data_IF_491520695808
#
_entry.id   IF_491520695808
#
_cell.length_a   1.000
_cell.length_b   1.000
_cell.length_c   1.000
_cell.angle_alpha   90.00
_cell.angle_beta   90.00
_cell.angle_gamma   90.00
#
_symmetry.space_group_name_H-M   'P 1'
#
loop_
_entity.id
_entity.type
_entity.pdbx_description
1 polymer ?
#
# COMPACT_ATOMS: atom_id res chain seq x y z
N UNK A 1 -10.18 12.48 -12.69
CA UNK A 1 -10.85 11.40 -11.89
C UNK A 1 -9.32 10.20 -12.10
N UNK A 2 -9.05 9.19 -11.27
CA UNK A 2 -8.32 8.42 -11.46
C UNK A 2 -8.36 7.18 -11.89
N UNK A 3 -9.60 6.89 -12.04
CA UNK A 3 -10.40 5.57 -12.41
C UNK A 3 -9.62 4.19 -12.11
N UNK A 4 -8.77 4.23 -10.46
CA UNK A 4 -8.33 2.91 -9.93
C UNK A 4 -8.86 1.66 -10.27
N UNK A 5 -8.49 0.64 -10.84
CA UNK A 5 -8.55 -0.44 -10.80
C UNK A 5 -7.56 -1.28 -10.11
N UNK A 6 -7.44 -2.24 -9.23
CA UNK A 6 -6.82 -3.22 -8.46
C UNK A 6 -7.43 -4.37 -8.54
N UNK A 7 -6.59 -5.57 -9.20
CA UNK A 7 -6.73 -6.91 -9.85
C UNK A 7 -6.37 -7.71 -8.43
N UNK A 8 -7.00 -8.37 -7.94
CA UNK A 8 -6.16 -9.18 -7.11
C UNK A 8 -6.79 -10.74 -7.41
N UNK A 9 -5.67 -11.62 -7.47
CA UNK A 9 -6.28 -13.04 -8.15
C UNK A 9 -7.31 -12.88 -9.25
N UNK A 10 -6.70 -12.04 -10.49
CA UNK A 10 -8.08 -12.41 -11.38
C UNK A 10 -9.32 -11.59 -11.51
N UNK A 11 -9.27 -10.66 -10.11
CA UNK A 11 -10.58 -10.15 -10.13
C UNK A 11 -10.34 -8.58 -9.64
N UNK A 12 -11.13 -8.13 -10.17
CA UNK A 12 -11.27 -6.49 -9.92
C UNK A 12 -11.94 -6.21 -8.61
N UNK A 13 -11.60 -5.67 -7.71
CA UNK A 13 -11.92 -5.43 -6.08
C UNK A 13 -12.53 -3.92 -6.19
N UNK A 14 -13.45 -4.16 -5.02
CA UNK A 14 -13.98 -3.00 -4.57
C UNK A 14 -13.48 -2.65 -2.97
N UNK A 15 -13.63 -1.13 -2.63
CA UNK A 15 -13.13 -0.62 -1.65
C UNK A 15 -14.15 -1.10 -0.66
N UNK A 16 -12.84 -1.83 0.87
CA UNK A 16 -13.88 -2.31 1.52
C UNK A 16 -14.28 -3.54 1.33
N UNK A 17 -13.56 -4.76 0.23
CA UNK A 17 -14.21 -6.20 -0.25
C UNK A 17 -13.11 -6.95 0.59
N UNK A 18 -13.58 -8.07 1.87
CA UNK A 18 -13.22 -8.94 2.35
C UNK A 18 -12.50 -10.32 1.51
N UNK A 19 -11.55 -10.86 1.05
CA UNK A 19 -10.82 -11.45 0.56
C UNK A 19 -9.87 -12.55 1.32
N UNK A 20 -10.72 -13.78 1.21
CA UNK A 20 -9.58 -14.90 1.92
C UNK A 20 -8.16 -15.06 1.16
N UNK A 21 -7.48 -15.10 2.82
CA UNK A 21 -5.99 -14.95 2.73
C UNK A 21 -5.17 -15.37 1.73
N UNK A 22 -6.03 -16.93 1.33
CA UNK A 22 -4.80 -17.44 0.05
C UNK A 22 -5.24 -17.17 -1.57
N UNK A 23 -6.02 -16.06 -1.31
CA UNK A 23 -5.84 -15.39 -2.81
C UNK A 23 -5.74 -13.63 -2.48
N UNK A 24 -4.74 -13.11 -1.44
CA UNK A 24 -4.12 -12.20 -1.32
C UNK A 24 -2.58 -12.45 -1.49
N UNK A 25 -1.99 -13.35 -1.66
CA UNK A 25 -0.68 -13.86 -1.77
C UNK A 25 -0.17 -13.68 -3.31
N UNK A 26 -0.71 -12.80 -4.42
CA UNK A 26 -0.04 -12.57 -5.27
C UNK A 26 -0.14 -11.04 -5.61
N UNK A 27 0.98 -10.49 -6.07
CA UNK A 27 1.06 -9.51 -6.17
C UNK A 27 -0.19 -9.12 -7.07
N UNK A 28 -0.42 -7.45 -6.59
CA UNK A 28 -1.49 -6.75 -6.97
C UNK A 28 -1.37 -6.18 -8.28
N UNK A 29 -2.03 -6.48 -9.27
CA UNK A 29 -1.95 -5.23 -10.82
C UNK A 29 -3.24 -4.09 -10.31
N UNK A 30 -2.33 -2.92 -10.24
CA UNK A 30 -2.72 -1.50 -10.53
C UNK A 30 -2.88 -0.80 -11.74
N UNK A 31 -3.83 -0.33 -11.86
CA UNK A 31 -4.04 0.35 -12.98
C UNK A 31 -5.03 1.55 -12.51
N UNK A 32 -4.77 3.05 -13.24
CA UNK A 32 -5.04 4.02 -12.89
C UNK A 32 -4.77 5.25 -14.09
N UNK A 33 -5.38 6.28 -14.23
CA UNK A 33 -5.07 7.19 -15.33
C UNK A 33 -4.19 8.14 -14.75
N UNK A 34 -2.93 8.13 -15.78
CA UNK A 34 -1.69 9.13 -15.18
C UNK A 34 -1.94 10.71 -16.25
N UNK A 35 -1.48 11.35 -15.71
CA UNK A 35 -1.19 12.71 -16.30
C UNK A 35 0.01 12.60 -17.17
N UNK A 36 0.02 13.14 -18.42
CA UNK A 36 1.27 13.22 -19.28
C UNK A 36 2.51 13.61 -18.29
N UNK A 37 3.87 12.58 -18.32
CA UNK A 37 4.48 13.36 -17.52
C UNK A 37 4.11 13.23 -16.15
N UNK A 38 3.49 12.70 -15.76
CA UNK A 38 2.91 12.34 -13.96
C UNK A 38 4.18 11.55 -13.64
N UNK A 39 4.17 11.98 -12.39
CA UNK A 39 5.30 10.75 -11.47
C UNK A 39 4.42 10.27 -10.43
N UNK A 40 4.11 9.56 -10.22
CA UNK A 40 3.54 8.71 -8.99
C UNK A 40 4.57 7.62 -8.10
N UNK A 41 3.63 7.28 -6.54
CA UNK A 41 3.88 6.93 -5.63
C UNK A 41 3.14 6.41 -5.28
N UNK A 42 3.49 4.66 -5.16
CA UNK A 42 2.50 3.76 -4.68
C UNK A 42 2.92 3.36 -3.70
N UNK A 43 1.86 2.91 -2.51
CA UNK A 43 2.36 2.50 -1.40
C UNK A 43 1.09 1.60 -0.45
N UNK A 44 1.70 0.56 -0.23
CA UNK A 44 0.66 -0.49 0.38
C UNK A 44 0.98 -0.76 2.01
N UNK A 45 0.04 -0.35 2.71
CA UNK A 45 0.34 -0.47 4.38
C UNK A 45 -1.02 -1.49 5.07
N UNK A 46 -0.94 -1.85 6.11
CA UNK A 46 -1.68 -2.48 7.08
C UNK A 46 -1.49 -1.59 8.44
N UNK A 47 -2.67 -0.89 8.62
CA UNK A 47 -2.55 -0.30 9.85
C UNK A 47 -2.89 -0.83 11.20
N UNK A 48 -2.98 -2.23 11.20
CA UNK A 48 -3.98 -3.39 12.17
C UNK A 48 -3.07 -3.79 12.84
N UNK A 49 -1.70 -4.13 12.12
CA UNK A 49 -0.62 -4.97 12.59
C UNK A 49 -0.15 -4.40 14.25
N UNK A 50 0.25 -5.37 14.82
CA UNK A 50 -0.30 -7.54 14.81
C UNK A 50 -1.62 -7.66 15.04
N UNK A 51 -2.58 -6.64 15.91
CA UNK A 51 -3.81 -6.72 15.29
C UNK A 51 -4.79 -5.19 15.68
N UNK A 52 -6.10 -5.18 15.23
CA UNK A 52 -7.00 -3.64 15.28
C UNK A 52 -6.91 -3.26 16.32
N UNK A 53 -6.92 -4.17 17.37
CA UNK A 53 -7.68 -3.72 19.01
C UNK A 53 -5.93 -3.15 19.23
N UNK A 54 -5.07 -3.66 19.26
CA UNK A 54 -3.66 -3.02 19.67
C UNK A 54 -2.47 -3.10 18.42
N UNK A 55 -2.82 -1.90 17.63
CA UNK A 55 -1.97 -1.72 16.70
C UNK A 55 -0.46 -1.44 16.85
N UNK A 56 0.47 -1.85 17.67
CA UNK A 56 1.56 -1.42 17.85
C UNK A 56 2.50 -1.17 16.71
N UNK A 57 2.12 -1.68 15.81
CA UNK A 57 3.13 -2.25 14.45
C UNK A 57 2.74 -1.15 13.40
N UNK A 58 1.63 -0.03 13.53
CA UNK A 58 1.24 0.50 12.64
C UNK A 58 2.19 1.62 12.28
N UNK A 59 2.01 1.92 10.55
CA UNK A 59 2.15 1.07 10.14
C UNK A 59 2.86 -0.34 9.50
N UNK A 60 2.50 -1.37 8.43
CA UNK A 60 3.48 -1.77 8.51
C UNK A 60 3.43 -2.03 6.51
N UNK A 61 4.30 -1.74 6.22
CA UNK A 61 4.43 -1.46 4.78
C UNK A 61 4.50 -2.75 4.27
N UNK A 62 4.19 -2.80 2.97
CA UNK A 62 4.17 -3.77 2.60
C UNK A 62 4.52 -3.90 0.71
N UNK A 63 4.15 -2.37 1.06
CA UNK A 63 5.05 -2.20 -0.68
C UNK A 63 5.30 -0.60 -0.97
N UNK A 64 6.61 -0.31 -1.30
CA UNK A 64 6.40 0.68 -2.02
C UNK A 64 7.68 1.35 -3.29
N UNK A 65 6.78 1.83 -4.43
CA UNK A 65 7.07 2.26 -5.74
C UNK A 65 6.82 3.62 -5.74
N UNK A 66 8.06 4.23 -6.29
CA UNK A 66 8.41 5.85 -6.54
C UNK A 66 8.34 5.79 -8.06
N UNK A 67 8.21 7.30 -8.59
CA UNK A 67 8.52 7.06 -9.66
C UNK A 67 8.31 6.17 -10.97
N UNK A 68 6.79 6.47 -10.94
CA UNK A 68 6.14 5.13 -11.41
C UNK A 68 5.99 3.79 -11.21
N UNK A 69 8.06 3.60 -11.41
CA UNK A 69 8.50 2.09 -11.57
C UNK A 69 9.52 1.50 -10.36
N UNK A 70 10.00 2.27 -9.79
CA UNK A 70 11.15 2.67 -9.13
C UNK A 70 10.52 1.78 -8.01
N UNK A 71 10.84 0.35 -7.57
CA UNK A 71 10.50 -0.06 -6.27
C UNK A 71 11.68 -0.31 -5.21
N UNK A 72 11.33 0.72 -4.12
CA UNK A 72 11.95 0.95 -2.80
C UNK A 72 11.95 -0.19 -1.68
N UNK A 73 10.52 -0.84 -1.50
CA UNK A 73 10.65 -1.84 -0.81
C UNK A 73 9.30 -2.90 -1.64
N UNK A 74 10.11 -4.27 -1.69
CA UNK A 74 9.53 -5.02 -2.50
C UNK A 74 8.06 -5.62 -1.94
N UNK A 75 7.43 -5.80 -2.83
CA UNK A 75 5.99 -6.33 -2.03
C UNK A 75 5.87 -7.73 -1.38
N UNK A 76 5.71 -7.64 -0.02
CA UNK A 76 5.72 -8.57 0.49
C UNK A 76 3.87 -9.16 1.00
N UNK A 77 3.43 -9.97 0.64
CA UNK A 77 1.41 -10.41 0.78
C UNK A 77 1.55 -9.97 2.31
N UNK A 78 -0.07 -10.05 2.50
CA UNK A 78 -0.46 -10.15 3.93
C UNK A 78 -0.28 -11.42 4.59
N UNK A 79 -0.17 -11.16 6.17
CA UNK A 79 0.71 -12.13 6.77
C UNK A 79 -0.24 -12.10 8.38
N UNK A 80 -0.89 -11.39 8.37
CA UNK A 80 -2.12 -11.46 9.35
C UNK A 80 -1.81 -12.82 10.68
N UNK A 81 -1.38 -12.45 11.93
CA UNK A 81 -1.60 -13.45 12.58
C UNK A 81 -2.50 -14.18 12.79
N UNK A 82 -2.19 -15.30 13.12
CA UNK A 82 -3.64 -16.42 13.11
C UNK A 82 -4.35 -16.15 14.36
N UNK A 83 -5.62 -15.99 13.93
CA UNK A 83 -6.69 -15.43 15.19
C UNK A 83 -5.82 -14.25 15.32
N UNK A 84 -5.89 -13.58 14.53
CA UNK A 84 -5.76 -12.02 14.96
C UNK A 84 -6.65 -10.98 14.70
N UNK A 85 -7.92 -11.36 13.89
CA UNK A 85 -9.16 -10.81 13.70
C UNK A 85 -8.05 -10.16 11.98
N UNK A 86 -9.57 -9.77 11.62
CA UNK A 86 -9.36 -8.75 10.53
C UNK A 86 -8.26 -7.19 10.38
N UNK A 87 -7.50 -7.53 9.07
CA UNK A 87 -6.88 -6.31 8.61
C UNK A 87 -7.20 -6.10 7.40
N UNK A 88 -6.89 -4.66 7.67
CA UNK A 88 -6.97 -3.57 6.31
C UNK A 88 -5.88 -3.91 5.75
N UNK A 89 -6.19 -3.59 4.51
CA UNK A 89 -4.83 -3.24 3.53
C UNK A 89 -4.87 -2.61 2.54
N UNK A 90 -4.91 -1.01 2.99
CA UNK A 90 -4.50 0.13 2.42
C UNK A 90 -3.63 0.11 0.89
N UNK A 91 -4.28 0.56 -0.28
CA UNK A 91 -3.15 0.92 -1.56
C UNK A 91 -3.11 2.44 -1.78
N UNK A 92 -2.39 3.11 -2.02
CA UNK A 92 -2.66 4.52 -2.01
C UNK A 92 -2.20 4.87 -3.55
N UNK A 93 -2.79 5.80 -4.22
CA UNK A 93 -2.09 6.10 -5.00
C UNK A 93 -1.69 8.26 -5.16
N UNK A 94 -0.05 8.33 -5.21
CA UNK A 94 0.05 9.59 -4.32
C UNK A 94 1.10 10.51 -5.81
N UNK A 95 0.68 11.42 -5.69
CA UNK A 95 1.07 12.14 -7.16
C UNK A 95 2.15 13.19 -6.56
N UNK A 96 3.26 13.00 -7.26
CA UNK A 96 4.53 13.24 -6.98
C UNK A 96 4.49 14.75 -7.88
N UNK A 97 5.29 15.74 -6.89
CA UNK A 97 5.60 17.42 -7.92
C UNK A 97 7.18 17.00 -8.52
N UNK A 98 7.40 16.34 -8.24
CA UNK A 98 9.20 16.26 -9.04
C UNK A 98 9.43 14.38 -8.88
N UNK A 99 10.14 13.85 -9.31
CA UNK A 99 10.91 12.85 -9.16
C UNK A 99 11.74 12.94 -7.93
N UNK A 100 11.56 11.72 -7.24
CA UNK A 100 12.04 11.17 -5.86
C UNK A 100 13.90 10.90 -6.38
N UNK A 101 14.93 11.19 -5.46
CA UNK A 101 15.37 10.50 -5.34
C UNK A 101 15.88 9.56 -4.48
N UNK A 102 15.90 8.24 -5.03
CA UNK A 102 16.13 6.75 -4.24
C UNK A 102 17.38 7.06 -2.84
N UNK A 103 17.95 7.54 -3.11
CA UNK A 103 19.41 7.92 -2.04
C UNK A 103 19.21 8.20 -0.97
N UNK A 104 18.13 9.18 -1.03
CA UNK A 104 17.39 10.19 0.17
C UNK A 104 16.22 9.41 0.89
N UNK A 105 15.38 8.27 0.20
CA UNK A 105 15.04 7.53 0.98
C UNK A 105 15.40 6.34 1.39
N UNK A 106 14.75 6.47 3.23
CA UNK A 106 16.08 5.59 3.74
C UNK A 106 14.92 4.96 4.74
N UNK A 107 14.61 3.15 4.03
CA UNK A 107 13.47 2.72 4.76
C UNK A 107 14.70 1.23 5.32
N UNK A 108 14.50 1.06 6.70
CA UNK A 108 15.43 -0.10 7.64
C UNK A 108 14.28 -0.97 7.97
N UNK A 109 13.27 -1.22 8.43
CA UNK A 109 12.33 -2.10 8.60
C UNK A 109 10.87 -1.37 8.26
N UNK A 110 10.28 -2.61 8.38
CA UNK A 110 8.59 -2.65 7.73
C UNK A 110 7.50 -2.30 8.72
N UNK A 111 7.81 -2.38 9.81
CA UNK A 111 6.82 -1.99 11.04
C UNK A 111 6.87 -0.58 11.40
N UNK A 112 6.31 -0.13 11.82
CA UNK A 112 6.12 1.17 12.15
C UNK A 112 6.89 2.55 11.29
N UNK A 113 6.30 2.43 10.23
CA UNK A 113 6.11 3.48 8.73
C UNK A 113 5.12 4.77 9.03
N UNK A 114 5.98 5.53 9.42
CA UNK A 114 5.70 7.14 9.29
C UNK A 114 5.11 7.24 8.07
N UNK A 115 3.94 6.91 7.54
CA UNK A 115 3.60 7.16 6.27
C UNK A 115 2.59 9.06 6.12
N UNK A 116 2.64 9.60 7.24
CA UNK A 116 2.35 11.03 7.31
C UNK A 116 3.64 11.70 7.40
N UNK A 117 4.38 11.41 8.01
CA UNK A 117 5.88 12.39 7.48
C UNK A 117 6.72 11.99 6.06
N UNK A 118 6.45 10.48 5.81
CA UNK A 118 6.58 10.38 4.19
C UNK A 118 6.23 10.90 3.26
N UNK A 119 5.03 11.37 3.48
CA UNK A 119 4.06 11.72 2.29
C UNK A 119 4.64 13.64 2.60
N UNK A 120 4.77 14.41 3.72
CA UNK A 120 5.18 15.47 4.06
C UNK A 120 6.78 15.40 3.38
N UNK A 121 7.44 15.00 3.73
CA UNK A 121 9.28 15.15 3.68
C UNK A 121 9.15 15.18 2.07
N UNK A 122 8.12 14.43 1.17
CA UNK A 122 8.35 14.22 -0.13
C UNK A 122 7.15 15.32 -0.73
N UNK A 123 6.70 15.87 -0.15
CA UNK A 123 6.18 17.04 -0.82
C UNK A 123 4.58 15.90 -2.07
N UNK A 124 4.33 14.83 -1.28
CA UNK A 124 3.30 13.87 -1.62
C UNK A 124 1.76 14.64 -1.58
N UNK A 125 1.08 14.15 -2.74
CA UNK A 125 -0.38 14.26 -2.42
C UNK A 125 -1.12 12.83 -2.44
N UNK A 126 -2.23 12.48 -1.55
CA UNK A 126 -2.70 11.10 -2.03
C UNK A 126 -4.22 11.91 -2.84
N UNK A 127 -3.89 10.76 -3.92
CA UNK A 127 -5.10 11.32 -5.07
C UNK A 127 -6.41 10.20 -5.02
N UNK A 128 -6.07 9.30 -4.52
CA UNK A 128 -6.66 8.32 -4.81
C UNK A 128 -6.08 6.63 -3.31
N UNK A 129 -7.24 6.24 -3.34
CA UNK A 129 -7.47 4.61 -2.36
C UNK A 129 -7.95 3.56 -2.68
N UNK A 130 -7.95 2.81 -2.03
CA UNK A 130 -8.44 1.87 -1.88
C UNK A 130 -8.37 0.24 -1.05
N UNK A 131 -8.89 -0.39 -0.36
CA UNK A 131 -8.83 -1.41 0.28
C UNK A 131 -9.46 -2.45 0.77
N UNK A 132 -8.86 -3.80 1.06
CA UNK A 132 -9.34 -4.60 1.19
C UNK A 132 -9.03 -5.52 2.71
N UNK A 133 -9.98 -6.43 3.12
CA UNK A 133 -9.83 -6.67 4.51
C UNK A 133 -9.63 -8.21 4.21
N UNK A 134 -8.51 -9.03 5.13
CA UNK A 134 -8.55 -10.12 4.74
C UNK A 134 -7.85 -10.66 6.29
N UNK A 135 -8.08 -11.88 6.95
CA UNK A 135 -7.52 -12.63 7.91
C UNK A 135 -7.01 -13.79 8.40
N UNK A 136 -6.58 -14.27 9.22
CA UNK A 136 -5.89 -16.00 9.30
C UNK A 136 -6.86 -16.48 10.89
N UNK A 137 -7.58 -17.42 10.47
CA UNK A 137 -8.53 -18.05 10.92
C UNK A 137 -7.61 -18.91 11.97
#
# INVERSE_FOLDING_TARGET
MTNLQVNIHNNTIYDGMIIPLKYTQELPKINFTKNNNGKYTIIMVDPDAPTRENPIYKYFLHWLIINNNEIIVDFTPPAPPKNSGPHRYFIFIIKQDKLLNQSNIKINKREKFNLAEFIADNDLEIIDSIHFVTENK
#
